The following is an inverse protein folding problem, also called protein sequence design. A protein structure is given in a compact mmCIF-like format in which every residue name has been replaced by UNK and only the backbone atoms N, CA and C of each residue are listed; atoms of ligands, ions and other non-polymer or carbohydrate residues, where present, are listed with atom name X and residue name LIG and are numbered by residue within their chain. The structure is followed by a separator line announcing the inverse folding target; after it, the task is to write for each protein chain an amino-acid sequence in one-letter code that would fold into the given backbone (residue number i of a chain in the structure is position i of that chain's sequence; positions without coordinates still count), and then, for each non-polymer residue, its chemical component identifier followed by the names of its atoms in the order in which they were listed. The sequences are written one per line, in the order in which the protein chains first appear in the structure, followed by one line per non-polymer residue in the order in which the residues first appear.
data_IF_483587942087
#
_entry.id   IF_483587942087
#
_cell.length_a   1.000
_cell.length_b   1.000
_cell.length_c   1.000
_cell.angle_alpha   90.00
_cell.angle_beta   90.00
_cell.angle_gamma   90.00
#
_symmetry.space_group_name_H-M   'P 1'
#
loop_
_entity.id
_entity.type
_entity.pdbx_description
1 polymer ?
#
# COMPACT_ATOMS: atom_id res chain seq x y z
N UNK A 1 -14.02 3.98 -14.96
CA UNK A 1 -15.44 2.91 -14.78
C UNK A 1 -15.28 2.33 -13.37
N UNK A 2 -16.37 3.09 -12.48
CA UNK A 2 -16.85 2.66 -11.45
C UNK A 2 -17.37 1.25 -11.75
N UNK A 3 -16.74 0.09 -10.85
CA UNK A 3 -17.94 -1.02 -10.84
C UNK A 3 -18.22 -0.86 -9.84
N UNK A 4 -19.00 -0.01 -9.31
CA UNK A 4 -19.69 -0.21 -8.18
C UNK A 4 -20.69 -1.80 -8.47
N UNK A 5 -19.96 -3.03 -7.86
CA UNK A 5 -20.85 -3.89 -7.47
C UNK A 5 -22.50 -3.63 -7.17
N UNK A 6 -23.35 -4.24 -7.46
CA UNK A 6 -24.52 -4.02 -7.09
C UNK A 6 -24.86 -4.59 -5.77
N UNK A 7 -25.58 -3.51 -4.92
CA UNK A 7 -25.59 -3.82 -3.55
C UNK A 7 -26.24 -4.63 -2.93
N UNK A 8 -26.65 -5.75 -3.68
CA UNK A 8 -27.32 -7.15 -3.33
C UNK A 8 -26.50 -8.10 -3.56
N UNK A 9 -25.22 -7.84 -4.51
CA UNK A 9 -24.15 -9.00 -3.87
C UNK A 9 -23.41 -9.16 -3.02
N UNK A 10 -22.64 -8.06 -2.20
CA UNK A 10 -21.49 -7.47 -1.32
C UNK A 10 -22.07 -8.45 -0.03
N UNK A 11 -23.52 -8.47 0.31
CA UNK A 11 -23.63 -9.48 1.72
C UNK A 11 -23.76 -10.62 1.39
N UNK A 12 -23.50 -11.30 0.00
CA UNK A 12 -23.53 -12.88 -0.37
C UNK A 12 -22.66 -13.25 -1.28
N UNK A 13 -21.36 -12.56 -1.39
CA UNK A 13 -20.30 -12.84 -1.98
C UNK A 13 -19.22 -14.04 -1.00
N UNK A 14 -19.08 -14.92 -1.75
CA UNK A 14 -18.34 -16.20 -1.55
C UNK A 14 -17.05 -16.09 -0.23
N UNK A 15 -16.26 -14.96 -0.70
CA UNK A 15 -15.36 -14.36 -0.21
C UNK A 15 -14.91 -12.41 -0.19
N UNK A 16 -14.39 -12.17 0.59
CA UNK A 16 -14.44 -10.59 0.62
C UNK A 16 -13.51 -9.97 1.20
N UNK A 17 -13.02 -8.27 1.03
CA UNK A 17 -11.87 -7.89 1.93
C UNK A 17 -12.48 -6.91 2.27
N UNK A 18 -12.94 -6.98 3.83
CA UNK A 18 -13.23 -5.92 4.95
C UNK A 18 -12.81 -5.13 5.11
N UNK A 19 -12.26 -3.80 4.94
CA UNK A 19 -11.50 -2.42 4.89
C UNK A 19 -11.93 -1.63 6.47
N UNK A 20 -11.27 -1.81 7.25
CA UNK A 20 -11.41 -0.74 8.41
C UNK A 20 -11.29 1.12 8.18
N UNK A 21 -11.75 1.63 8.03
CA UNK A 21 -11.53 2.92 7.62
C UNK A 21 -11.33 3.54 8.59
N UNK A 22 -11.76 3.45 9.79
CA UNK A 22 -11.12 4.24 11.55
C UNK A 22 -10.04 4.09 11.69
N UNK A 23 -9.41 2.50 11.51
CA UNK A 23 -7.89 2.37 11.81
C UNK A 23 -7.38 2.65 10.36
N UNK A 24 -7.61 3.22 9.71
CA UNK A 24 -6.55 3.80 8.49
C UNK A 24 -6.25 4.95 8.98
N UNK A 25 -7.75 5.97 9.38
CA UNK A 25 -7.15 7.31 9.99
C UNK A 25 -6.36 6.99 11.46
N UNK A 26 -6.81 6.29 12.44
CA UNK A 26 -6.24 5.98 13.70
C UNK A 26 -4.22 5.84 13.31
N UNK A 27 -4.05 4.94 11.92
CA UNK A 27 -2.67 4.62 11.78
C UNK A 27 -2.14 6.21 11.05
N UNK A 28 -3.00 7.12 10.19
CA UNK A 28 -2.60 8.01 9.70
C UNK A 28 -2.25 8.84 10.66
N UNK A 29 -2.97 9.31 11.86
CA UNK A 29 -2.96 10.02 13.63
C UNK A 29 -1.30 9.58 13.83
N UNK A 30 -1.40 8.13 14.08
CA UNK A 30 0.00 7.57 14.74
C UNK A 30 1.31 8.36 13.84
N UNK A 31 0.81 8.21 12.68
CA UNK A 31 2.22 8.67 11.61
C UNK A 31 2.23 10.11 11.89
N UNK A 32 1.44 10.69 11.87
CA UNK A 32 1.58 12.36 12.18
C UNK A 32 1.95 13.00 13.77
N UNK A 33 1.92 11.78 14.45
CA UNK A 33 2.92 11.83 15.95
C UNK A 33 4.03 11.70 15.81
N UNK A 34 4.29 10.39 14.99
CA UNK A 34 5.89 10.49 14.99
C UNK A 34 6.58 11.18 13.94
N UNK A 35 6.07 12.13 13.18
CA UNK A 35 6.65 12.69 12.09
C UNK A 35 7.29 13.90 12.83
N UNK A 36 6.40 14.49 14.44
CA UNK A 36 6.88 15.43 14.71
C UNK A 36 7.22 17.16 14.37
N UNK A 37 6.03 17.04 13.68
CA UNK A 37 5.87 18.39 12.71
C UNK A 37 6.09 18.28 11.71
N UNK A 38 7.27 17.39 10.74
CA UNK A 38 7.05 16.81 9.24
C UNK A 38 5.61 16.69 9.02
N UNK A 39 5.42 17.07 8.11
CA UNK A 39 3.51 16.63 7.11
C UNK A 39 4.21 15.58 6.82
N UNK A 40 3.01 14.48 6.50
CA UNK A 40 2.20 13.42 6.37
C UNK A 40 1.99 13.18 5.07
N UNK A 41 2.65 12.44 3.85
CA UNK A 41 2.06 12.26 2.48
C UNK A 41 1.59 10.78 2.83
N UNK A 42 0.31 10.39 2.69
CA UNK A 42 -0.51 9.09 2.81
C UNK A 42 -0.02 8.62 1.48
N UNK A 43 0.74 7.32 1.65
CA UNK A 43 1.08 7.05 0.14
C UNK A 43 -0.03 5.51 0.03
N UNK A 44 -0.66 5.94 -1.25
CA UNK A 44 -2.19 4.65 -1.36
C UNK A 44 -1.79 4.79 -2.70
N UNK A 45 -0.75 4.28 -3.36
CA UNK A 45 -0.48 3.48 -4.59
C UNK A 45 -1.22 2.21 -4.69
N UNK A 46 -1.40 1.31 -5.49
CA UNK A 46 -1.63 -0.06 -5.71
C UNK A 46 -2.61 -0.37 -4.95
N UNK A 47 -3.66 0.66 -5.79
CA UNK A 47 -5.17 0.46 -4.76
C UNK A 47 -5.10 1.01 -3.34
N UNK A 48 -4.66 1.72 -2.98
CA UNK A 48 -4.16 1.73 -1.44
C UNK A 48 -3.57 0.37 -0.94
N UNK A 49 -2.71 -0.63 -1.49
CA UNK A 49 -2.37 -1.33 -1.41
C UNK A 49 -3.12 -2.21 -1.09
N UNK A 50 -4.04 -2.83 -1.66
CA UNK A 50 -5.83 -3.31 -1.81
C UNK A 50 -6.27 -3.15 -1.45
N UNK A 51 -7.04 -1.97 -0.50
CA UNK A 51 -7.58 -1.63 0.63
C UNK A 51 -8.78 -0.66 -0.08
N UNK A 52 -8.28 -0.13 -1.31
CA UNK A 52 -9.17 0.75 -1.80
C UNK A 52 -9.02 2.34 -2.25
N UNK A 53 -8.49 2.81 -3.44
CA UNK A 53 -8.01 4.01 -3.48
C UNK A 53 -8.64 5.74 -2.36
N UNK A 54 -9.57 5.68 -3.04
CA UNK A 54 -10.54 7.12 -2.94
C UNK A 54 -11.38 6.68 -1.14
N UNK A 55 -11.49 5.30 -0.49
CA UNK A 55 -11.90 5.51 0.79
C UNK A 55 -10.22 5.39 1.96
N UNK A 56 -9.50 4.58 1.26
CA UNK A 56 -8.47 5.37 1.83
C UNK A 56 -7.52 6.22 2.00
N UNK A 57 -7.50 7.02 0.89
CA UNK A 57 -7.31 8.42 0.70
C UNK A 57 -8.10 8.67 1.58
N UNK A 58 -9.48 9.35 1.59
CA UNK A 58 -9.83 9.69 2.76
C UNK A 58 -9.73 9.79 3.95
N UNK A 59 -9.68 8.29 4.54
CA UNK A 59 -9.27 8.34 5.85
C UNK A 59 -8.03 8.65 6.54
N UNK A 60 -7.16 8.21 4.99
CA UNK A 60 -6.04 8.54 5.25
C UNK A 60 -5.46 10.48 5.87
N UNK A 61 -6.55 10.91 5.26
CA UNK A 61 -6.54 12.93 5.59
C UNK A 61 -7.36 12.87 6.39
N UNK A 62 -8.04 12.61 6.90
CA UNK A 62 -9.21 12.54 8.42
C UNK A 62 -8.17 12.33 9.34
N UNK A 63 -7.16 11.50 8.99
CA UNK A 63 -6.58 10.92 10.10
C UNK A 63 -5.22 12.25 10.61
N UNK A 64 -4.92 12.75 9.28
CA UNK A 64 -4.16 14.33 9.52
C UNK A 64 -2.69 14.11 8.13
N UNK A 65 -3.36 13.28 7.21
CA UNK A 65 -2.52 13.35 6.33
C UNK A 65 -2.69 14.60 5.55
N UNK A 66 -1.76 15.36 5.01
CA UNK A 66 -2.01 16.55 4.31
C UNK A 66 -1.23 16.50 2.87
N UNK A 67 -0.74 15.21 2.47
CA UNK A 67 -0.40 15.13 1.22
C UNK A 67 -0.86 13.66 0.96
N UNK A 68 -0.95 13.08 -0.63
CA UNK A 68 -1.00 12.00 -1.08
C UNK A 68 0.12 11.71 -1.92
N UNK A 69 0.19 10.38 -1.44
CA UNK A 69 1.42 9.88 -2.83
C UNK A 69 0.85 8.80 -3.52
N UNK A 70 0.97 8.54 -4.74
CA UNK A 70 0.96 7.29 -5.85
C UNK A 70 1.70 7.26 -6.85
N UNK A 71 1.87 6.02 -7.31
CA UNK A 71 3.08 5.99 -8.13
C UNK A 71 2.36 6.47 -9.54
N UNK A 72 1.74 6.03 -10.05
CA UNK A 72 1.30 6.19 -11.27
C UNK A 72 -0.13 7.54 -11.62
N UNK A 73 0.04 8.39 -12.51
CA UNK A 73 -0.83 9.18 -13.32
C UNK A 73 -2.39 8.87 -12.77
N UNK A 74 -2.95 7.75 -13.64
CA UNK A 74 -4.13 7.19 -13.66
C UNK A 74 -4.74 7.25 -12.00
N UNK A 75 -3.45 6.88 -10.81
CA UNK A 75 -4.52 7.06 -9.60
C UNK A 75 -4.65 7.98 -9.02
N UNK A 76 -3.65 9.10 -9.36
CA UNK A 76 -3.79 10.54 -9.16
C UNK A 76 -4.86 11.05 -9.70
N UNK A 77 -5.02 11.33 -11.00
CA UNK A 77 -6.27 11.31 -11.70
C UNK A 77 -7.87 10.64 -11.27
N UNK A 78 -7.80 9.78 -10.36
CA UNK A 78 -8.81 9.29 -10.01
C UNK A 78 -9.22 9.70 -8.60
N UNK A 79 -7.93 10.38 -7.68
CA UNK A 79 -8.23 11.35 -6.47
C UNK A 79 -8.78 12.40 -7.10
N UNK A 80 -8.28 12.93 -7.87
CA UNK A 80 -8.33 14.49 -8.75
C UNK A 80 -9.78 14.30 -9.12
N UNK A 81 -10.03 13.21 -9.62
CA UNK A 81 -11.60 12.78 -10.22
C UNK A 81 -13.00 13.19 -8.85
N UNK A 82 -12.72 12.08 -7.63
CA UNK A 82 -13.01 12.14 -6.27
C UNK A 82 -13.07 13.26 -5.51
N UNK A 83 -12.30 14.08 -5.53
CA UNK A 83 -12.32 15.68 -5.48
C UNK A 83 -13.38 16.46 -5.40
N UNK A 84 -13.31 16.20 -7.66
CA UNK A 84 -14.45 17.27 -7.99
C UNK A 84 -15.73 16.66 -7.97
N UNK A 85 -15.93 15.59 -7.65
CA UNK A 85 -17.17 14.65 -7.65
C UNK A 85 -17.66 14.59 -6.35
N UNK A 86 -17.59 15.06 -5.40
CA UNK A 86 -17.81 15.20 -3.89
C UNK A 86 -17.15 14.93 -2.52
N UNK A 87 -15.55 14.34 -2.76
CA UNK A 87 -14.77 14.09 -2.02
C UNK A 87 -13.87 15.28 -1.89
N UNK A 88 -14.85 16.55 -1.33
CA UNK A 88 -13.62 17.85 -1.17
C UNK A 88 -12.41 18.11 0.13
N UNK A 89 -12.54 17.17 0.85
CA UNK A 89 -11.55 16.54 1.70
C UNK A 89 -10.15 15.88 0.76
N UNK A 90 -10.05 15.23 -0.47
CA UNK A 90 -9.04 14.97 -1.15
C UNK A 90 -8.72 16.47 -1.84
N UNK A 91 -8.79 17.55 -1.07
CA UNK A 91 -8.52 18.69 -2.69
C UNK A 91 -7.10 18.89 -1.19
N UNK A 92 -6.04 18.19 -1.22
CA UNK A 92 -4.58 18.24 -0.51
C UNK A 92 -3.71 17.92 -2.01
N UNK A 93 -2.74 18.58 -1.59
CA UNK A 93 -1.64 18.04 -2.91
C UNK A 93 -1.25 16.53 -3.11
N UNK A 94 -1.62 16.22 -4.26
CA UNK A 94 -1.04 14.86 -4.94
C UNK A 94 -0.15 14.45 -5.34
N UNK A 95 1.03 13.89 -5.04
CA UNK A 95 2.49 13.35 -5.69
C UNK A 95 2.12 11.89 -6.75
N UNK A 96 2.45 11.92 -7.86
CA UNK A 96 2.56 11.12 -8.70
C UNK A 96 4.83 10.76 -9.19
N UNK A 97 4.98 9.89 -8.82
CA UNK A 97 6.78 9.57 -9.39
C UNK A 97 7.21 8.47 -10.35
N UNK A 98 6.12 7.92 -10.85
CA UNK A 98 6.66 6.25 -11.75
C UNK A 98 5.79 6.20 -13.21
N UNK A 99 6.58 7.60 -13.95
CA UNK A 99 6.08 7.59 -15.45
C UNK A 99 7.20 6.96 -16.38
N UNK A 100 6.55 6.70 -17.77
CA UNK A 100 7.15 6.31 -19.00
C UNK A 100 7.15 7.57 -19.57
N UNK A 101 7.92 7.84 -20.93
CA UNK A 101 7.96 8.12 -21.72
C UNK A 101 6.98 8.96 -22.06
N UNK A 102 6.74 10.00 -22.48
CA UNK A 102 5.11 10.01 -23.43
C UNK A 102 3.93 10.01 -22.55
N UNK A 103 4.30 9.95 -21.20
CA UNK A 103 3.23 9.97 -19.94
C UNK A 103 2.33 11.75 -20.57
N UNK A 104 1.08 11.45 -19.81
CA UNK A 104 -0.48 12.55 -20.05
C UNK A 104 0.43 13.88 -19.33
N UNK A 105 1.91 14.03 -19.18
CA UNK A 105 2.19 15.19 -18.72
C UNK A 105 0.96 16.68 -18.09
N UNK A 106 0.31 16.67 -19.37
CA UNK A 106 -0.26 18.28 -19.37
C UNK A 106 -1.90 17.58 -18.91
N UNK A 107 -2.37 16.18 -18.75
CA UNK A 107 -3.78 16.69 -17.61
C UNK A 107 -3.23 16.66 -16.72
N UNK A 108 -1.68 15.82 -16.34
CA UNK A 108 -1.31 15.81 -14.71
C UNK A 108 -1.50 17.01 -14.31
N UNK A 109 -0.70 18.28 -15.30
CA UNK A 109 -0.34 19.15 -14.87
C UNK A 109 -2.25 20.24 -14.47
N UNK A 110 -2.93 20.06 -15.66
CA UNK A 110 -4.18 20.88 -15.51
C UNK A 110 -5.06 20.39 -14.25
N UNK A 111 -4.47 19.01 -13.86
CA UNK A 111 -5.27 18.62 -12.54
C UNK A 111 -4.77 18.74 -11.08
N UNK A 112 -3.59 20.23 -11.80
CA UNK A 112 -2.66 20.10 -10.82
C UNK A 112 -2.03 18.88 -9.71
N UNK A 113 -1.49 18.05 -10.36
CA UNK A 113 -0.77 16.90 -9.98
C UNK A 113 0.70 17.43 -9.59
N UNK A 114 1.75 17.06 -8.57
CA UNK A 114 3.00 17.67 -8.58
C UNK A 114 3.85 16.39 -8.74
N UNK A 115 4.80 16.49 -9.79
CA UNK A 115 5.32 15.10 -10.43
C UNK A 115 6.65 14.83 -9.91
N UNK A 116 7.04 13.74 -9.29
CA UNK A 116 8.39 12.94 -9.57
C UNK A 116 9.41 13.18 -10.70
N UNK A 117 10.22 13.97 -10.25
CA UNK A 117 11.67 13.93 -11.91
C UNK A 117 12.62 13.33 -11.55
N UNK A 118 12.84 12.25 -11.65
CA UNK A 118 14.12 11.17 -11.47
C UNK A 118 15.25 12.08 -12.64
N UNK A 119 15.08 11.90 -13.90
CA UNK A 119 16.18 12.23 -14.99
C UNK A 119 16.20 13.55 -15.61
N UNK A 120 16.44 14.29 -16.52
CA UNK A 120 16.96 15.10 -17.45
C UNK A 120 15.44 14.76 -18.41
N UNK A 121 15.71 13.32 -19.16
CA UNK A 121 14.86 13.11 -20.05
C UNK A 121 12.82 13.13 -19.11
N UNK A 122 12.66 13.37 -18.49
CA UNK A 122 11.61 13.27 -17.73
C UNK A 122 11.25 14.46 -17.12
N UNK A 123 12.13 15.50 -17.29
CA UNK A 123 12.10 16.49 -16.65
C UNK A 123 11.80 17.16 -18.04
N UNK A 124 12.63 17.17 -18.55
CA UNK A 124 11.66 17.72 -20.14
C UNK A 124 10.74 17.51 -21.12
N UNK A 125 10.30 16.26 -20.58
CA UNK A 125 9.14 15.72 -21.16
C UNK A 125 7.42 16.96 -20.06
N UNK A 126 8.08 16.68 -18.85
CA UNK A 126 7.15 17.69 -17.89
C UNK A 126 7.34 18.78 -18.14
N UNK A 127 8.40 19.70 -18.50
CA UNK A 127 8.55 20.91 -18.73
C UNK A 127 8.26 21.61 -20.71
N UNK A 128 8.19 20.36 -21.81
CA UNK A 128 7.25 20.22 -22.93
C UNK A 128 5.93 20.36 -22.48
N UNK A 129 5.41 19.41 -21.56
CA UNK A 129 3.60 19.54 -21.81
C UNK A 129 3.75 20.71 -21.13
N UNK A 130 4.15 21.39 -19.65
CA UNK A 130 4.03 22.91 -19.08
C UNK A 130 3.73 24.02 -20.33
N UNK A 131 4.97 24.03 -21.22
CA UNK A 131 4.87 24.93 -21.95
C UNK A 131 3.13 25.04 -23.13
N UNK A 132 2.98 23.58 -23.16
CA UNK A 132 1.79 23.49 -24.41
C UNK A 132 0.53 23.67 -23.75
N UNK A 133 0.37 23.39 -22.29
CA UNK A 133 -0.54 23.81 -21.77
C UNK A 133 -1.27 25.53 -20.89
N UNK A 134 0.15 26.03 -20.95
CA UNK A 134 0.29 27.51 -20.32
C UNK A 134 0.18 27.80 -19.30
N UNK A 135 1.02 26.38 -18.20
CA UNK A 135 0.75 26.20 -16.62
C UNK A 135 1.96 25.86 -16.81
N UNK A 136 2.41 26.32 -15.59
CA UNK A 136 4.19 25.94 -14.61
C UNK A 136 3.57 24.27 -14.18
N UNK A 137 4.28 23.60 -14.37
CA UNK A 137 4.21 22.17 -13.55
C UNK A 137 5.46 22.29 -12.31
N UNK A 138 4.36 21.60 -11.34
CA UNK A 138 5.08 21.39 -9.73
C UNK A 138 6.18 20.30 -9.92
N UNK A 139 7.47 20.36 -9.45
CA UNK A 139 8.29 18.97 -9.85
C UNK A 139 9.00 18.73 -8.42
N UNK A 140 9.10 17.53 -8.21
CA UNK A 140 10.10 16.88 -6.81
C UNK A 140 11.02 16.49 -7.98
N UNK A 141 12.13 16.87 -7.67
CA UNK A 141 13.61 16.63 -7.93
C UNK A 141 14.07 14.89 -7.54
N UNK A 142 13.73 14.25 -8.02
CA UNK A 142 14.42 12.52 -7.06
C UNK A 142 15.93 12.17 -7.72
N UNK A 143 16.83 12.36 -6.23
CA UNK A 143 18.36 11.89 -6.48
C UNK A 143 18.29 10.59 -5.79
N UNK A 144 19.19 9.61 -6.77
CA UNK A 144 19.20 8.44 -6.32
C UNK A 144 20.56 8.26 -4.76
N UNK A 145 20.20 7.85 -3.77
CA UNK A 145 20.86 8.23 -2.94
C UNK A 145 21.62 6.79 -2.65
N UNK A 146 21.58 5.64 -3.30
CA UNK A 146 21.99 4.51 -2.87
C UNK A 146 21.24 3.36 -3.55
N UNK A 147 19.52 3.55 -3.62
CA UNK A 147 18.81 2.21 -3.98
C UNK A 147 18.89 1.88 -5.49
N UNK A 148 19.44 2.91 -6.00
CA UNK A 148 19.90 1.71 -7.77
C UNK A 148 18.67 1.93 -8.69
N UNK A 149 17.43 2.27 -8.28
CA UNK A 149 16.12 1.80 -9.18
C UNK A 149 15.73 3.25 -9.67
N UNK A 150 15.23 4.76 -8.73
CA UNK A 150 14.58 5.62 -9.88
C UNK A 150 15.39 6.52 -9.45
N UNK A 151 15.32 7.86 -10.01
CA UNK A 151 16.53 9.31 -9.71
C UNK A 151 17.71 9.47 -10.39
N UNK A 152 18.08 10.50 -10.38
CA UNK A 152 19.41 10.97 -10.64
C UNK A 152 20.63 10.61 -9.84
N UNK A 153 21.75 9.72 -10.79
CA UNK A 153 22.74 8.91 -9.61
C UNK A 153 23.70 9.59 -10.23
N UNK A 154 25.07 9.75 -9.50
CA UNK A 154 26.29 10.97 -9.76
C UNK A 154 26.06 11.54 -10.48
N UNK A 155 27.23 11.48 -11.73
CA UNK A 155 27.05 12.57 -12.74
C UNK A 155 25.73 13.16 -13.34
N UNK A 156 24.25 12.58 -13.26
CA UNK A 156 23.34 12.69 -13.48
C UNK A 156 22.49 13.71 -12.78
N UNK A 157 22.74 13.65 -11.27
CA UNK A 157 22.59 14.66 -10.56
C UNK A 157 22.58 15.89 -10.72
N UNK A 158 23.79 16.43 -11.10
CA UNK A 158 24.26 17.87 -11.28
C UNK A 158 23.57 18.48 -12.15
N UNK A 159 23.26 17.43 -13.45
CA UNK A 159 22.89 17.59 -15.01
C UNK A 159 21.61 17.48 -15.04
N UNK A 160 20.76 16.99 -13.40
CA UNK A 160 19.44 17.61 -13.36
C UNK A 160 19.04 18.71 -12.45
N UNK A 161 19.58 18.95 -11.96
CA UNK A 161 19.28 20.45 -11.13
C UNK A 161 19.90 21.44 -12.11
N UNK A 162 20.65 21.36 -13.14
CA UNK A 162 20.92 22.23 -14.33
C UNK A 162 19.91 22.11 -15.46
N UNK A 163 19.43 21.73 -15.82
CA UNK A 163 18.05 21.46 -16.27
C UNK A 163 17.28 21.59 -16.35
N UNK A 164 16.53 21.32 -14.67
CA UNK A 164 15.67 22.00 -13.72
C UNK A 164 15.75 23.40 -13.39
N UNK A 165 16.61 24.20 -13.40
CA UNK A 165 17.23 26.20 -12.71
C UNK A 165 17.40 26.01 -14.44
N UNK A 166 16.99 25.87 -15.49
CA UNK A 166 16.65 26.21 -17.12
C UNK A 166 15.89 26.01 -17.14
N UNK A 167 15.05 25.60 -16.58
CA UNK A 167 13.27 24.63 -17.08
C UNK A 167 12.66 25.20 -16.22
N UNK A 168 12.88 26.20 -14.52
CA UNK A 168 12.79 26.92 -14.23
C UNK A 168 12.61 28.86 -14.15
N UNK A 169 13.43 28.79 -15.08
CA UNK A 169 14.19 30.41 -15.32
C UNK A 169 13.04 30.67 -16.55
N UNK A 170 12.80 29.49 -17.54
CA UNK A 170 11.65 29.62 -18.71
C UNK A 170 9.84 29.51 -18.11
N UNK A 171 9.77 29.17 -16.67
CA UNK A 171 8.67 29.65 -16.48
C UNK A 171 7.90 28.62 -16.67
N UNK A 172 8.27 27.12 -16.99
CA UNK A 172 7.59 25.76 -17.59
C UNK A 172 7.84 25.06 -16.25
N UNK A 173 8.78 24.98 -15.21
CA UNK A 173 8.54 24.42 -13.95
C UNK A 173 9.06 24.89 -12.79
N UNK A 174 8.65 24.58 -11.64
CA UNK A 174 8.62 25.27 -10.45
C UNK A 174 8.91 23.75 -9.63
N UNK A 175 10.51 23.82 -8.82
CA UNK A 175 10.95 22.55 -7.81
C UNK A 175 10.14 22.69 -6.67
N UNK A 176 9.49 22.66 -6.31
CA UNK A 176 8.78 22.48 -5.30
C UNK A 176 9.12 21.67 -3.76
N UNK A 177 9.83 20.64 -4.17
CA UNK A 177 10.54 19.51 -3.68
C UNK A 177 11.66 18.55 -4.21
N UNK A 178 12.48 17.89 -2.84
CA UNK A 178 13.31 17.29 -3.40
C UNK A 178 13.14 15.71 -2.51
N UNK A 179 13.23 14.56 -3.63
CA UNK A 179 12.84 13.32 -2.58
C UNK A 179 14.00 12.24 -3.18
N UNK A 180 14.26 11.37 -2.42
CA UNK A 180 15.35 10.07 -2.44
C UNK A 180 14.19 9.09 -1.72
N UNK A 181 14.67 7.35 -1.61
CA UNK A 181 14.15 6.34 -1.22
C UNK A 181 15.38 5.03 -0.20
N UNK A 182 14.73 5.22 1.33
CA UNK A 182 15.82 4.10 1.83
C UNK A 182 15.97 3.01 1.05
N UNK A 183 17.20 2.18 1.25
CA UNK A 183 17.53 0.71 0.74
C UNK A 183 17.42 0.16 2.21
N UNK A 184 17.68 0.42 3.51
CA UNK A 184 17.49 -1.01 5.03
C UNK A 184 16.87 0.09 5.80
N UNK A 185 15.86 1.05 5.82
CA UNK A 185 15.39 1.62 6.60
C UNK A 185 14.35 1.18 7.82
N UNK A 186 14.51 -0.26 7.56
CA UNK A 186 13.79 -1.33 8.07
C UNK A 186 14.92 -2.36 8.82
N UNK A 187 16.71 -1.87 8.95
CA UNK A 187 17.84 -2.40 9.62
C UNK A 187 18.37 -0.86 10.26
N UNK A 188 17.72 -0.28 11.45
CA UNK A 188 17.98 0.81 11.50
C UNK A 188 19.41 1.40 11.97
N UNK A 189 20.02 0.40 12.65
CA UNK A 189 21.43 0.45 12.51
C UNK A 189 22.76 0.24 11.56
N UNK A 190 21.63 -0.19 10.32
CA UNK A 190 22.71 -0.03 8.87
C UNK A 190 23.46 1.20 8.71
N UNK A 191 24.23 1.17 8.60
CA UNK A 191 25.57 2.20 7.86
C UNK A 191 25.11 3.09 6.79
N UNK A 192 24.01 1.93 6.09
CA UNK A 192 23.85 2.30 4.65
C UNK A 192 22.95 3.64 5.00
N UNK A 193 21.94 3.96 6.04
CA UNK A 193 21.28 5.09 6.17
C UNK A 193 21.61 5.98 6.77
N UNK A 194 22.64 6.09 7.41
CA UNK A 194 23.72 7.57 7.88
C UNK A 194 24.24 7.77 6.27
N UNK A 195 24.71 7.27 5.61
CA UNK A 195 25.51 7.24 4.35
C UNK A 195 24.48 7.96 3.50
N UNK A 196 23.42 7.19 3.18
CA UNK A 196 21.92 7.98 2.56
C UNK A 196 21.37 9.34 3.30
N UNK A 197 21.81 9.39 4.57
CA UNK A 197 20.95 10.78 4.59
C UNK A 197 22.18 11.73 4.65
N UNK A 198 23.08 11.59 4.99
CA UNK A 198 24.67 12.56 4.10
C UNK A 198 24.25 12.84 2.44
N UNK A 199 24.06 11.64 1.80
CA UNK A 199 24.05 12.19 0.02
C UNK A 199 22.43 13.37 -0.01
N UNK A 200 21.42 12.94 0.70
CA UNK A 200 20.80 13.70 0.75
C UNK A 200 20.78 14.85 1.12
N UNK A 201 21.05 15.22 2.32
CA UNK A 201 21.30 16.28 2.60
C UNK A 201 22.39 17.19 1.67
N UNK A 202 23.35 16.64 1.46
CA UNK A 202 24.01 17.39 0.34
C UNK A 202 23.31 17.57 -1.19
N UNK A 203 22.53 16.87 -1.48
CA UNK A 203 21.69 17.07 -2.58
C UNK A 203 20.66 18.01 -2.39
N UNK A 204 20.30 18.31 -1.31
CA UNK A 204 19.67 19.83 -0.41
C UNK A 204 20.48 20.72 -0.46
N UNK A 205 21.64 20.49 -0.58
CA UNK A 205 22.47 22.07 -0.58
C UNK A 205 22.05 22.15 -2.05
N UNK A 206 22.61 21.22 -3.14
CA UNK A 206 22.86 21.93 -4.34
C UNK A 206 21.61 22.52 -5.17
N UNK A 207 20.50 21.84 -4.58
CA UNK A 207 19.05 22.60 -5.22
C UNK A 207 18.28 24.22 -4.48
N UNK A 208 19.26 23.89 -3.13
CA UNK A 208 19.35 25.54 -2.33
C UNK A 208 20.12 26.46 -3.16
N UNK A 209 21.43 26.15 -3.57
CA UNK A 209 22.55 26.66 -4.05
C UNK A 209 21.94 26.86 -5.49
N UNK A 210 21.21 26.07 -6.32
CA UNK A 210 20.76 26.18 -7.82
C UNK A 210 19.96 27.21 -7.23
N UNK A 211 19.23 28.03 -6.60
CA UNK A 211 18.20 28.60 -6.22
C UNK A 211 16.63 28.42 -6.44
N UNK A 212 16.12 27.26 -5.43
CA UNK A 212 14.92 26.33 -5.54
C UNK A 212 14.99 26.74 -4.39
N UNK A 213 13.37 27.45 -4.15
CA UNK A 213 12.89 27.50 -2.49
C UNK A 213 12.00 25.95 -2.82
N UNK A 214 12.34 25.37 -1.83
CA UNK A 214 11.90 24.27 -1.05
C UNK A 214 10.80 24.06 -0.56
N UNK A 215 9.47 23.77 -0.90
CA UNK A 215 8.31 23.56 0.18
C UNK A 215 8.62 22.31 1.05
N UNK A 216 9.22 21.19 0.33
CA UNK A 216 9.68 19.71 0.93
C UNK A 216 11.06 18.91 0.33
N UNK A 217 11.64 18.96 1.56
CA UNK A 217 12.43 17.90 1.19
C UNK A 217 12.00 16.34 2.16
N UNK A 218 12.10 15.21 1.84
CA UNK A 218 11.56 13.73 2.06
C UNK A 218 11.91 12.62 1.46
N UNK A 219 12.47 12.00 2.57
CA UNK A 219 13.14 10.76 2.19
C UNK A 219 12.30 9.58 3.29
N UNK A 220 12.13 9.89 4.26
CA UNK A 220 11.34 8.57 5.22
C UNK A 220 10.18 7.88 4.36
N UNK A 221 10.20 6.51 4.39
CA UNK A 221 9.26 5.70 4.28
C UNK A 221 8.81 5.52 5.97
N UNK A 222 7.58 4.41 5.65
CA UNK A 222 7.36 3.97 6.92
C UNK A 222 8.26 3.78 7.91
N UNK A 223 9.33 2.47 7.74
CA UNK A 223 10.25 2.17 8.79
C UNK A 223 11.21 3.20 9.08
N UNK A 224 11.45 4.19 8.19
CA UNK A 224 12.30 5.58 8.46
C UNK A 224 11.69 6.46 9.43
N UNK A 225 10.65 6.85 9.53
CA UNK A 225 9.39 7.25 10.31
C UNK A 225 9.42 7.02 11.30
N UNK A 226 9.48 5.98 11.69
CA UNK A 226 9.20 5.48 12.97
C UNK A 226 10.65 5.12 13.86
N UNK A 227 11.91 4.76 12.67
CA UNK A 227 13.27 4.50 13.66
C UNK A 227 14.45 5.47 13.47
N UNK A 228 13.79 6.14 12.25
CA UNK A 228 15.51 7.31 11.74
C UNK A 228 14.62 9.05 11.50
N UNK A 229 14.31 9.51 13.49
CA UNK A 229 14.01 10.76 13.33
C UNK A 229 14.63 11.75 12.48
N UNK A 230 15.87 11.81 12.42
CA UNK A 230 16.77 12.35 12.07
C UNK A 230 16.55 12.43 10.59
N UNK A 231 15.98 11.70 9.46
CA UNK A 231 15.86 11.37 8.23
C UNK A 231 13.70 12.10 8.47
N UNK A 232 13.23 12.31 8.40
CA UNK A 232 12.13 13.34 8.63
C UNK A 232 11.93 13.98 8.20
N UNK A 233 12.91 14.74 7.94
CA UNK A 233 12.54 16.62 7.15
C UNK A 233 11.17 17.04 7.52
N UNK A 234 11.05 17.78 5.50
CA UNK A 234 9.94 18.20 5.85
C UNK A 234 8.32 17.82 6.08
N UNK A 235 8.80 16.31 5.61
CA UNK A 235 7.37 15.33 4.90
C UNK A 235 8.09 13.77 4.85
N UNK A 236 7.37 13.34 5.62
CA UNK A 236 7.29 11.76 5.46
C UNK A 236 6.31 10.81 4.73
N UNK A 237 6.86 9.88 4.36
CA UNK A 237 6.03 8.90 3.24
C UNK A 237 5.50 8.03 3.50
N UNK A 238 4.78 7.61 4.53
CA UNK A 238 4.36 6.43 5.24
C UNK A 238 3.17 5.64 4.52
N UNK A 239 3.72 4.30 3.64
CA UNK A 239 2.84 4.16 3.59
C UNK A 239 1.98 2.30 4.13
N UNK A 240 2.88 1.52 4.02
CA UNK A 240 2.14 0.10 4.63
C UNK A 240 1.66 0.47 6.04
N UNK A 241 2.29 1.42 6.90
CA UNK A 241 2.26 1.75 8.09
C UNK A 241 0.65 2.76 8.41
N UNK A 242 0.18 2.91 7.08
CA UNK A 242 -0.99 3.61 7.03
C UNK A 242 -2.08 2.79 7.25
N UNK A 243 -2.04 1.76 6.72
CA UNK A 243 -2.68 0.11 6.95
C UNK A 243 -2.52 -0.86 7.90
N UNK A 244 -1.92 -0.42 9.02
CA UNK A 244 -1.73 -0.88 10.44
C UNK A 244 -0.26 -2.10 9.97
N UNK A 245 0.09 -2.11 9.13
CA UNK A 245 1.45 -2.61 9.43
C UNK A 245 2.54 -2.85 9.58
N UNK A 246 3.38 -3.84 10.19
CA UNK A 246 4.49 -3.37 10.76
C UNK A 246 5.79 -3.42 9.68
N UNK A 247 6.43 -2.55 9.71
CA UNK A 247 7.53 -2.23 8.11
C UNK A 247 8.33 -2.55 8.39
N UNK A 248 8.98 -3.02 9.94
CA UNK A 248 9.96 -3.98 10.47
C UNK A 248 9.56 -4.97 11.25
N UNK A 249 8.61 -6.49 10.70
CA UNK A 249 8.68 -7.28 11.86
C UNK A 249 9.26 -7.30 13.13
N UNK A 250 10.29 -7.83 12.49
CA UNK A 250 11.99 -8.40 13.43
C UNK A 250 11.67 -7.60 14.28
N UNK A 251 11.96 -6.41 14.04
CA UNK A 251 12.14 -4.96 15.02
C UNK A 251 10.97 -4.65 16.31
N UNK A 252 9.56 -4.51 15.77
CA UNK A 252 8.30 -4.15 16.25
C UNK A 252 7.28 -5.02 15.66
N UNK A 253 6.21 -5.36 16.44
CA UNK A 253 5.16 -5.90 16.17
C UNK A 253 4.27 -4.38 15.46
N UNK A 254 3.26 -4.80 14.62
CA UNK A 254 1.96 -3.48 14.69
C UNK A 254 1.54 -2.93 16.22
N UNK A 255 1.65 -4.25 17.50
CA UNK A 255 0.77 -4.03 18.38
C UNK A 255 2.02 -2.91 19.31
N UNK A 256 3.06 -2.70 19.15
CA UNK A 256 3.83 -2.16 19.92
C UNK A 256 4.56 -0.87 19.24
N UNK A 257 4.21 -0.54 17.92
CA UNK A 257 4.22 0.54 16.95
C UNK A 257 2.94 1.26 17.40
N UNK A 258 1.96 0.62 17.75
CA UNK A 258 0.83 1.51 18.12
C UNK A 258 -0.20 1.62 16.53
N UNK A 259 -0.28 0.63 16.05
CA UNK A 259 -0.47 0.18 14.55
C UNK A 259 -1.68 -0.57 14.86
N UNK A 260 -3.29 -0.43 13.69
CA UNK A 260 -3.99 -1.23 13.76
C UNK A 260 -4.50 -1.94 12.51
N UNK A 261 -4.16 -3.20 12.38
CA UNK A 261 -4.52 -3.59 10.80
C UNK A 261 -6.12 -3.66 10.55
N UNK A 262 -6.11 -2.55 8.75
CA UNK A 262 -7.10 -2.71 8.74
C UNK A 262 -7.93 -3.04 7.62
N UNK A 263 -7.24 -4.10 6.99
CA UNK A 263 -7.87 -5.40 6.61
C UNK A 263 -8.03 -6.58 7.09
N UNK A 264 -9.29 -7.18 6.53
CA UNK A 264 -9.60 -8.60 6.78
C UNK A 264 -9.83 -9.16 5.82
N UNK A 265 -9.84 -10.94 5.74
CA UNK A 265 -10.30 -11.48 4.72
C UNK A 265 -10.98 -12.33 4.89
N UNK A 266 -12.38 -12.40 4.48
CA UNK A 266 -12.87 -13.44 5.35
C UNK A 266 -13.65 -14.22 3.64
N UNK A 267 -14.18 -15.24 4.15
CA UNK A 267 -14.80 -16.47 3.13
C UNK A 267 -15.52 -16.99 4.13
N UNK A 268 -16.96 -17.40 2.91
CA UNK A 268 -17.54 -19.10 3.93
C UNK A 268 -17.55 -19.89 3.18
N UNK A 269 -17.24 -20.53 3.72
CA UNK A 269 -17.27 -22.28 3.62
C UNK A 269 -18.62 -22.46 2.67
N UNK A 270 -18.09 -23.28 1.40
CA UNK A 270 -19.04 -23.80 0.45
C UNK A 270 -19.45 -25.43 0.81
N UNK A 271 -18.65 -26.30 0.89
CA UNK A 271 -18.78 -27.38 0.83
C UNK A 271 -17.98 -27.94 2.25
N UNK A 272 -18.75 -29.18 3.29
CA UNK A 272 -18.02 -29.87 4.39
C UNK A 272 -18.14 -31.26 3.51
N UNK A 273 -16.73 -32.16 3.86
CA UNK A 273 -17.54 -33.71 3.65
C UNK A 273 -16.55 -33.92 4.86
N UNK A 274 -16.97 -35.24 5.63
CA UNK A 274 -16.01 -35.95 6.22
C UNK A 274 -15.92 -36.73 5.23
N UNK A 275 -14.48 -37.50 5.37
CA UNK A 275 -13.58 -38.29 4.64
C UNK A 275 -12.61 -38.82 5.07
N UNK A 276 -12.54 -40.69 5.22
CA UNK A 276 -11.78 -41.25 5.69
C UNK A 276 -10.23 -40.71 5.73
N UNK A 277 -9.23 -41.82 6.66
CA UNK A 277 -7.75 -42.12 6.77
C UNK A 277 -7.46 -42.08 5.10
N UNK A 278 -6.28 -41.80 4.68
CA UNK A 278 -5.58 -41.79 3.38
C UNK A 278 -6.36 -40.80 2.45
N UNK A 279 -7.19 -40.35 2.69
CA UNK A 279 -7.58 -39.38 1.54
C UNK A 279 -6.90 -38.29 0.94
N UNK A 280 -5.93 -38.90 -0.14
CA UNK A 280 -5.70 -37.21 -1.06
C UNK A 280 -6.44 -35.96 -1.18
N UNK A 281 -5.66 -35.14 -0.77
CA UNK A 281 -6.79 -33.73 -0.79
C UNK A 281 -5.45 -32.18 -2.10
N UNK A 282 -6.43 -31.92 -2.72
CA UNK A 282 -5.70 -31.14 -3.89
C UNK A 282 -5.13 -31.40 -4.58
N UNK A 283 -5.06 -30.92 -5.55
CA UNK A 283 -3.85 -31.28 -6.58
C UNK A 283 -2.73 -31.73 -6.44
N UNK A 284 -2.01 -33.51 -7.41
CA UNK A 284 -1.15 -33.90 -6.61
C UNK A 284 -1.30 -35.23 -5.81
N UNK A 285 -2.47 -34.63 -4.56
CA UNK A 285 -2.51 -35.16 -2.87
C UNK A 285 -1.22 -34.84 -2.24
N UNK A 286 -0.80 -33.76 -2.45
CA UNK A 286 0.37 -33.17 -1.41
C UNK A 286 -0.09 -32.88 -0.10
N UNK A 287 -1.27 -33.39 0.44
CA UNK A 287 -2.32 -33.72 1.73
C UNK A 287 -2.98 -34.89 1.41
N UNK A 288 -2.35 -35.82 2.68
CA UNK A 288 -3.24 -37.10 2.52
C UNK A 288 -3.94 -37.13 4.37
N UNK A 289 -5.47 -37.41 4.38
CA UNK A 289 -5.48 -36.93 5.63
C UNK A 289 -4.93 -38.44 6.71
N UNK A 290 -4.63 -37.56 7.53
CA UNK A 290 -3.69 -39.24 8.64
C UNK A 290 -5.06 -40.08 9.51
N UNK A 291 -5.92 -39.29 9.50
CA UNK A 291 -6.81 -40.11 10.33
C UNK A 291 -8.39 -39.50 9.22
N UNK A 292 -9.35 -40.28 9.98
CA UNK A 292 -11.13 -39.72 9.32
C UNK A 292 -11.19 -38.59 9.67
N UNK A 293 -11.65 -37.36 8.92
CA UNK A 293 -11.74 -36.12 9.31
C UNK A 293 -12.47 -35.41 8.10
N UNK A 294 -12.72 -33.82 8.97
CA UNK A 294 -13.93 -33.08 8.12
C UNK A 294 -13.02 -32.23 7.06
N UNK A 295 -13.22 -32.08 5.39
CA UNK A 295 -12.65 -31.17 5.04
C UNK A 295 -13.10 -30.18 4.98
N UNK A 296 -13.11 -28.98 4.72
CA UNK A 296 -14.02 -27.48 4.32
C UNK A 296 -12.86 -27.19 3.05
N UNK A 297 -13.96 -27.01 1.69
CA UNK A 297 -13.91 -25.74 0.84
C UNK A 297 -14.13 -24.66 0.93
N UNK A 298 -13.10 -23.85 0.55
CA UNK A 298 -12.97 -22.71 0.92
C UNK A 298 -13.01 -21.59 -0.12
N UNK A 299 -14.50 -21.00 -0.69
CA UNK A 299 -14.06 -20.23 -2.16
C UNK A 299 -12.88 -19.15 -2.50
N UNK A 300 -11.88 -19.44 -2.32
CA UNK A 300 -10.83 -18.26 -2.64
C UNK A 300 -9.44 -19.10 -3.09
N UNK A 301 -8.43 -18.64 -4.21
CA UNK A 301 -7.63 -19.02 -4.55
C UNK A 301 -6.57 -17.99 -4.81
N UNK A 302 -5.43 -18.79 -5.63
CA UNK A 302 -4.73 -17.87 -6.18
C UNK A 302 -4.70 -16.77 -6.93
N UNK A 303 -6.00 -16.95 -8.12
CA UNK A 303 -6.74 -15.49 -8.90
C UNK A 303 -7.73 -14.60 -7.54
N UNK A 304 -7.73 -14.60 -6.59
CA UNK A 304 -7.63 -13.79 -5.66
C UNK A 304 -7.06 -13.35 -4.51
N UNK A 305 -5.39 -13.78 -4.87
CA UNK A 305 -4.79 -12.93 -3.96
C UNK A 305 -4.13 -14.33 -3.24
N UNK A 306 -4.38 -15.20 -3.09
CA UNK A 306 -4.21 -16.54 -2.32
C UNK A 306 -2.43 -16.45 -2.91
N UNK A 307 -1.40 -16.57 -1.88
CA UNK A 307 -0.07 -16.90 -3.06
C UNK A 307 0.01 -18.47 -2.67
N UNK A 308 0.41 -19.62 -3.89
CA UNK A 308 0.10 -20.17 -4.31
C UNK A 308 1.43 -21.09 -3.37
N UNK A 309 2.22 -20.33 -2.81
CA UNK A 309 3.49 -20.80 -1.93
C UNK A 309 2.74 -20.87 -0.69
N UNK A 310 2.07 -20.73 0.19
CA UNK A 310 1.71 -20.96 1.09
C UNK A 310 0.62 -22.41 0.97
N UNK A 311 0.53 -22.95 -0.27
CA UNK A 311 0.27 -24.64 0.05
C UNK A 311 0.90 -25.08 1.25
N UNK A 312 -0.44 -26.17 1.82
CA UNK A 312 -0.07 -26.42 3.23
C UNK A 312 0.68 -26.48 4.29
N UNK A 313 0.50 -25.00 4.69
CA UNK A 313 1.12 -23.87 5.53
C UNK A 313 0.49 -22.75 5.43
N UNK A 314 -0.33 -22.47 4.74
CA UNK A 314 -1.30 -21.03 4.93
C UNK A 314 -2.32 -20.90 6.02
N UNK A 315 -2.11 -20.48 7.12
CA UNK A 315 -2.93 -20.38 8.21
C UNK A 315 -4.36 -19.74 7.94
N UNK A 316 -5.01 -20.19 8.71
CA UNK A 316 -6.60 -20.18 8.91
C UNK A 316 -7.39 -20.20 9.78
N UNK A 317 -8.26 -19.86 10.08
CA UNK A 317 -9.47 -19.47 11.71
C UNK A 317 -10.45 -20.44 11.12
N UNK A 318 -11.21 -21.41 11.54
CA UNK A 318 -12.30 -22.00 11.00
C UNK A 318 -12.78 -22.36 11.95
N UNK A 319 -14.13 -22.20 12.61
CA UNK A 319 -15.06 -22.56 13.52
C UNK A 319 -14.32 -22.00 14.77
N UNK A 320 -14.00 -21.07 14.93
CA UNK A 320 -13.07 -20.82 16.23
C UNK A 320 -11.53 -21.50 16.42
N UNK A 321 -11.28 -22.38 15.18
CA UNK A 321 -10.05 -23.30 15.43
C UNK A 321 -9.04 -22.75 14.73
N UNK A 322 -7.82 -22.62 15.12
CA UNK A 322 -6.50 -22.43 13.78
C UNK A 322 -6.24 -23.38 13.26
N UNK A 323 -6.63 -23.53 11.88
CA UNK A 323 -5.86 -24.75 11.09
C UNK A 323 -5.08 -24.32 9.90
N UNK A 324 -4.51 -24.94 9.07
CA UNK A 324 -4.25 -24.82 8.03
C UNK A 324 -3.94 -25.00 6.76
N UNK A 325 -4.07 -24.76 5.25
CA UNK A 325 -4.64 -24.93 4.02
C UNK A 325 -3.66 -26.46 3.95
N UNK A 326 -4.51 -27.22 3.36
CA UNK A 326 -4.60 -28.94 3.37
C UNK A 326 -4.27 -28.84 2.08
N UNK A 327 -2.95 -29.33 1.56
CA UNK A 327 -3.25 -29.08 0.12
C UNK A 327 -2.51 -28.24 -0.78
N UNK A 328 -2.74 -28.20 -2.27
CA UNK A 328 -2.27 -27.01 -3.14
C UNK A 328 -3.66 -26.17 -3.26
N UNK A 329 -2.95 -25.46 -3.00
CA UNK A 329 -3.80 -23.61 -3.45
C UNK A 329 -4.27 -23.90 -4.97
N UNK A 330 -5.57 -23.55 -5.61
CA UNK A 330 -6.36 -23.75 -6.30
C UNK A 330 -6.62 -22.49 -6.75
N UNK A 331 -6.71 -22.20 -8.28
CA UNK A 331 -7.17 -20.97 -8.94
C UNK A 331 -8.18 -19.95 -8.04
N UNK A 332 -9.26 -20.91 -7.54
CA UNK A 332 -10.18 -20.10 -6.72
C UNK A 332 -10.86 -20.66 -5.57
N UNK A 333 -10.16 -22.09 -5.06
CA UNK A 333 -10.54 -22.49 -4.10
C UNK A 333 -9.31 -22.70 -3.36
N UNK A 334 -9.33 -23.18 -1.87
CA UNK A 334 -8.42 -23.61 -1.12
C UNK A 334 -9.02 -24.38 0.04
N UNK A 335 -9.00 -25.67 0.29
CA UNK A 335 -9.50 -26.82 1.12
C UNK A 335 -8.47 -26.53 2.86
N UNK A 336 -9.26 -27.28 3.76
CA UNK A 336 -8.66 -27.19 5.18
C UNK A 336 -8.94 -28.42 5.52
N UNK A 337 -7.91 -28.53 6.22
CA UNK A 337 -8.53 -30.29 7.53
C UNK A 337 -8.90 -29.32 8.63
N UNK A 338 -10.44 -30.01 9.06
CA UNK A 338 -11.00 -28.98 10.38
C UNK A 338 -11.08 -30.54 11.39
N UNK A 339 -10.54 -31.70 11.43
CA UNK A 339 -10.83 -32.52 12.21
C UNK A 339 -12.11 -32.71 12.56
N UNK A 340 -12.50 -32.73 13.85
CA UNK A 340 -13.77 -33.03 14.56
C UNK A 340 -14.46 -31.87 14.58
N UNK A 341 -13.76 -30.48 14.46
CA UNK A 341 -14.52 -29.19 14.43
C UNK A 341 -15.95 -29.28 13.57
N UNK A 342 -17.47 -28.67 14.21
CA UNK A 342 -18.33 -28.58 13.42
C UNK A 342 -18.48 -27.56 12.74
N UNK A 343 -18.14 -27.58 11.77
CA UNK A 343 -17.55 -26.96 10.50
C UNK A 343 -18.91 -27.23 9.84
N UNK A 344 -19.81 -26.27 9.08
CA UNK A 344 -20.84 -25.96 7.94
C UNK A 344 -20.56 -25.34 6.75
N UNK A 345 -21.72 -25.54 5.89
CA UNK A 345 -20.98 -24.40 4.30
C UNK A 345 -22.06 -23.41 5.26
N UNK A 346 -21.49 -22.17 4.76
CA UNK A 346 -21.78 -20.77 5.18
C UNK A 346 -20.84 -20.34 6.63
N UNK A 347 -20.31 -21.21 7.43
CA UNK A 347 -19.50 -21.17 8.16
C UNK A 347 -18.59 -19.71 8.04
N UNK A 348 -18.40 -18.97 8.70
CA UNK A 348 -17.36 -17.94 8.64
C UNK A 348 -15.62 -18.91 8.64
N UNK A 349 -14.98 -18.15 7.58
CA UNK A 349 -13.12 -18.37 8.03
C UNK A 349 -12.94 -17.69 7.63
N UNK A 350 -11.56 -17.12 8.49
CA UNK A 350 -10.74 -15.70 8.24
C UNK A 350 -9.58 -16.33 7.73
N UNK A 351 -9.11 -15.92 6.88
CA UNK A 351 -8.19 -15.90 6.12
C UNK A 351 -6.74 -15.09 7.20
N UNK A 352 -6.81 -13.88 6.70
CA UNK A 352 -6.06 -12.67 7.61
C UNK A 352 -7.29 -12.06 8.35
N UNK A 353 -6.73 -11.21 9.25
CA UNK A 353 -7.57 -10.19 9.92
C UNK A 353 -8.50 -10.90 11.01
N UNK A 354 -9.61 -9.88 11.33
CA UNK A 354 -10.48 -10.22 12.45
C UNK A 354 -11.35 -11.15 11.80
N UNK A 355 -12.10 -11.74 12.12
CA UNK A 355 -13.64 -11.96 11.84
C UNK A 355 -14.75 -11.14 12.29
N UNK A 356 -15.85 -11.13 11.79
CA UNK A 356 -17.12 -10.41 12.06
C UNK A 356 -17.65 -10.68 13.62
N UNK A 357 -17.77 -11.13 14.36
CA UNK A 357 -17.71 -11.25 16.19
C UNK A 357 -16.25 -10.68 16.43
N UNK A 358 -15.33 -10.31 16.29
CA UNK A 358 -14.28 -9.65 16.99
C UNK A 358 -13.04 -10.36 17.05
N UNK A 359 -13.08 -12.13 16.97
CA UNK A 359 -12.28 -13.01 17.00
C UNK A 359 -11.07 -12.24 16.11
N UNK A 360 -9.51 -12.88 16.69
CA UNK A 360 -8.61 -12.26 16.05
C UNK A 360 -7.92 -14.06 15.18
N UNK A 361 -7.98 -13.45 13.79
CA UNK A 361 -7.50 -14.33 12.80
C UNK A 361 -6.20 -14.63 12.86
N UNK A 362 -5.09 -15.30 11.91
CA UNK A 362 -3.99 -14.95 11.80
C UNK A 362 -4.05 -13.57 10.96
N UNK A 363 -2.49 -12.99 11.16
CA UNK A 363 -2.30 -11.84 10.97
C UNK A 363 -1.66 -12.01 9.54
N UNK A 364 -1.39 -10.61 8.74
CA UNK A 364 -0.71 -10.37 7.19
C UNK A 364 0.30 -10.85 7.15
N UNK A 365 1.10 -10.96 8.42
CA UNK A 365 2.78 -11.47 8.44
C UNK A 365 2.53 -12.87 8.77
N UNK A 366 1.89 -13.59 9.28
CA UNK A 366 1.61 -14.76 9.32
C UNK A 366 1.87 -15.89 8.56
N UNK A 367 0.98 -14.99 7.16
CA UNK A 367 0.90 -15.17 6.12
C UNK A 367 2.36 -15.00 5.21
N UNK A 368 2.44 -13.76 5.31
CA UNK A 368 4.29 -13.76 4.77
C UNK A 368 4.86 -14.33 4.84
N UNK A 369 4.90 -14.85 6.50
CA UNK A 369 6.15 -15.73 6.85
C UNK A 369 5.59 -17.26 6.28
N UNK A 370 4.33 -17.52 6.39
CA UNK A 370 4.34 -19.16 5.57
C UNK A 370 4.23 -18.90 4.27
N UNK A 371 4.11 -18.31 3.54
CA UNK A 371 4.48 -18.14 1.99
C UNK A 371 5.48 -17.34 1.60
N UNK A 372 6.63 -17.28 2.65
CA UNK A 372 8.46 -16.54 2.10
C UNK A 372 8.22 -15.05 1.56
N UNK A 373 7.37 -14.45 1.97
CA UNK A 373 7.49 -12.95 1.55
C UNK A 373 7.24 -12.18 2.14
N UNK A 374 6.33 -10.96 2.06
CA UNK A 374 6.35 -9.59 3.06
C UNK A 374 5.21 -9.18 3.12
N UNK A 375 4.58 -9.00 4.13
CA UNK A 375 3.18 -8.12 4.32
C UNK A 375 2.65 -7.24 3.26
N UNK A 376 3.82 -6.96 3.03
CA UNK A 376 3.34 -5.59 1.25
C UNK A 376 2.52 -6.59 0.45
N UNK A 377 3.23 -7.91 0.38
CA UNK A 377 2.72 -8.24 -0.86
C UNK A 377 1.24 -9.52 -0.57
N UNK A 378 1.32 -9.64 0.52
CA UNK A 378 0.09 -10.37 1.23
C UNK A 378 -1.05 -9.18 0.55
N UNK A 379 -1.12 -7.81 1.80
CA UNK A 379 -2.46 -6.97 1.30
C UNK A 379 -2.44 -6.42 -0.35
N UNK A 380 -1.22 -6.15 -0.49
CA UNK A 380 -1.55 -5.37 -2.33
C UNK A 380 -1.97 -6.83 -3.27
N UNK A 381 -1.78 -8.16 -3.38
CA UNK A 381 -2.35 -8.80 -4.26
C UNK A 381 -3.64 -9.66 -3.94
N UNK A 382 -4.65 -8.57 -2.86
CA UNK A 382 -5.74 -9.02 -2.81
C UNK A 382 -6.67 -8.48 -4.46
N UNK A 383 -7.10 -9.56 -4.60
CA UNK A 383 -7.81 -9.20 -6.14
C UNK A 383 -9.14 -8.47 -6.10
N UNK A 384 -9.15 -7.53 -7.46
CA UNK A 384 -10.32 -7.18 -7.66
C UNK A 384 -11.61 -7.89 -7.71
N UNK A 385 -11.70 -9.20 -7.97
CA UNK A 385 -12.68 -9.87 -7.63
C UNK A 385 -13.67 -10.41 -6.73
N UNK A 386 -12.69 -9.83 -5.32
CA UNK A 386 -12.87 -9.85 -3.97
C UNK A 386 -13.75 -8.64 -3.76
N UNK A 387 -14.76 -8.41 -3.65
CA UNK A 387 -15.73 -7.36 -3.35
C UNK A 387 -15.12 -6.81 -1.58
N UNK A 388 -14.70 -5.59 -1.95
CA UNK A 388 -14.55 -4.48 -0.65
C UNK A 388 -15.75 -4.00 -0.36
N UNK A 389 -15.69 -4.26 1.76
CA UNK A 389 -16.54 -3.83 2.37
C UNK A 389 -16.05 -2.82 3.27
N UNK A 390 -16.43 -1.87 3.45
CA UNK A 390 -15.94 -0.73 4.08
C UNK A 390 -16.77 -0.50 5.96
N UNK A 391 -16.11 -0.62 6.98
CA UNK A 391 -16.33 -0.65 8.28
C UNK A 391 -15.37 0.77 9.18
N UNK A 392 -16.48 0.86 9.73
CA UNK A 392 -15.98 2.16 10.77
C UNK A 392 -17.19 3.55 10.85
N UNK A 393 -16.98 4.24 11.23
CA UNK A 393 -17.33 5.51 11.55
C UNK A 393 -17.51 6.03 10.59
N UNK A 394 -16.35 6.63 9.80
CA UNK A 394 -15.69 6.98 8.72
C UNK A 394 -16.66 6.64 7.56
N UNK A 395 -16.60 5.00 7.56
CA UNK A 395 -17.22 4.02 6.26
C UNK A 395 -19.31 4.91 6.19
N UNK A 396 -19.87 4.85 7.45
CA UNK A 396 -20.99 5.27 7.65
C UNK A 396 -21.07 6.99 7.65
N UNK A 397 -20.30 7.85 7.44
CA UNK A 397 -20.26 8.95 7.03
C UNK A 397 -20.31 9.26 5.53
N UNK A 398 -19.58 7.85 5.03
CA UNK A 398 -19.39 8.21 3.44
C UNK A 398 -20.19 7.70 2.67
N UNK A 399 -21.67 6.84 3.42
CA UNK A 399 -22.43 6.20 2.80
C UNK A 399 -22.10 4.83 1.95
N UNK A 400 -20.87 4.59 2.75
CA UNK A 400 -20.05 3.15 2.13
C UNK A 400 -20.58 1.73 2.19
#
# INVERSE_FOLDING_TARGET
MTHSAAPALLGNAPARVVVDLDAIADNANEMTRRAEGASVLGVVKGDAYGHGLVPSARAAVSGGATWLGVAQLAEAMTLRRAAAEGAGDLDVPVLSWLHAPGSPFADAIEARIDLGAPSVGELDGIAAAARRVGRRARVHLKVDTGLARNGAYGDDWPRLVEAAKAAQATGDVEVVGLMTHFVRADEPGHPENTAQIERFTSAATDCESAGFELEVRHMSNSPATFFLPEARFDLVRPGLALYGLSPAPDLATSEELTLRPAMSITANVTVTKRVPAGQGVSYGHTYTTPRETTLADIPVGYADGVPRAASNVGPLLVAGARTTIAGRVCMDQIVTDAGDAAVAAGDEVVLFGRASDGTQGPSAQDWADAAGTISYEIVTRMSTRLPRVYTGSLAKELGL
#
